data_IF_353831406511
#
_entry.id   IF_353831406511
#
_cell.length_a   1.000
_cell.length_b   1.000
_cell.length_c   1.000
_cell.angle_alpha   90.00
_cell.angle_beta   90.00
_cell.angle_gamma   90.00
#
_symmetry.space_group_name_H-M   'P 1'
#
loop_
_entity.id
_entity.type
_entity.pdbx_description
1 polymer ?
#
# COMPACT_ATOMS: atom_id res chain seq x y z
N UNK A 1 -40.64 -28.36 51.54
CA UNK A 1 -40.32 -26.34 50.94
C UNK A 1 -40.16 -26.54 49.44
N UNK A 2 -41.18 -26.47 48.52
CA UNK A 2 -40.63 -26.44 47.37
C UNK A 2 -41.01 -24.98 46.97
N UNK A 3 -39.72 -24.69 45.52
CA UNK A 3 -40.28 -23.50 44.46
C UNK A 3 -39.16 -23.87 43.87
N UNK A 4 -38.98 -24.76 42.88
CA UNK A 4 -38.46 -24.60 41.58
C UNK A 4 -39.38 -24.25 40.32
N UNK A 5 -39.06 -22.84 40.21
CA UNK A 5 -40.00 -22.08 38.70
C UNK A 5 -39.14 -22.90 37.65
N UNK A 6 -40.17 -23.21 36.86
CA UNK A 6 -40.14 -23.49 35.34
C UNK A 6 -40.37 -22.50 34.39
N UNK A 7 -39.04 -22.13 33.31
CA UNK A 7 -39.90 -20.85 32.47
C UNK A 7 -39.70 -22.37 31.36
N UNK A 8 -40.21 -22.35 30.51
CA UNK A 8 -40.15 -23.31 28.94
C UNK A 8 -39.26 -22.48 27.94
N UNK A 9 -38.00 -23.31 27.71
CA UNK A 9 -37.89 -22.78 26.31
C UNK A 9 -38.54 -22.96 25.44
N UNK A 10 -39.08 -21.89 24.40
CA UNK A 10 -39.43 -22.16 23.24
C UNK A 10 -38.45 -22.62 22.79
N UNK A 11 -38.24 -23.78 21.84
CA UNK A 11 -37.65 -24.13 20.83
C UNK A 11 -38.19 -23.80 19.38
N UNK A 12 -37.76 -22.38 18.70
CA UNK A 12 -38.47 -22.29 17.52
C UNK A 12 -37.21 -22.50 16.46
N UNK A 13 -37.91 -24.00 16.21
CA UNK A 13 -36.85 -24.17 14.39
C UNK A 13 -37.58 -23.40 13.78
N UNK A 14 -36.51 -22.58 13.02
CA UNK A 14 -36.59 -22.21 11.61
C UNK A 14 -35.37 -22.24 11.41
N UNK A 15 -35.29 -23.28 9.88
CA UNK A 15 -34.56 -22.70 9.12
C UNK A 15 -34.83 -21.84 7.93
N UNK A 16 -33.30 -21.33 8.47
CA UNK A 16 -33.00 -19.98 7.74
C UNK A 16 -32.04 -19.84 6.48
N UNK A 17 -32.57 -20.06 4.90
CA UNK A 17 -31.54 -20.18 4.10
C UNK A 17 -30.72 -19.13 3.86
N UNK A 18 -29.42 -18.97 4.26
CA UNK A 18 -28.33 -17.96 4.11
C UNK A 18 -27.76 -17.79 2.89
N UNK A 19 -27.78 -16.97 1.89
CA UNK A 19 -27.42 -16.52 0.74
C UNK A 19 -26.06 -16.43 1.08
N UNK A 20 -24.99 -17.25 -0.20
CA UNK A 20 -23.60 -17.10 -0.32
C UNK A 20 -23.49 -16.36 -1.36
N UNK A 21 -22.34 -15.89 -1.02
CA UNK A 21 -22.20 -14.48 -2.25
C UNK A 21 -20.13 -14.69 -2.14
N UNK A 22 -20.58 -14.34 -3.68
CA UNK A 22 -18.62 -15.08 -4.23
C UNK A 22 -18.40 -13.30 -5.03
N UNK A 23 -17.68 -13.11 -5.17
CA UNK A 23 -16.76 -11.80 -5.72
C UNK A 23 -16.29 -12.16 -7.28
N UNK A 24 -16.93 -11.78 -8.20
CA UNK A 24 -16.73 -12.04 -9.61
C UNK A 24 -15.39 -10.81 -10.23
N UNK A 25 -14.67 -11.44 -10.88
CA UNK A 25 -14.06 -10.82 -11.60
C UNK A 25 -13.70 -9.50 -11.73
N UNK A 26 -14.84 -8.68 -11.75
CA UNK A 26 -15.28 -7.34 -11.88
C UNK A 26 -15.41 -6.52 -10.65
N UNK A 27 -15.03 -7.27 -9.57
CA UNK A 27 -14.80 -6.83 -8.04
C UNK A 27 -16.88 -6.51 -7.18
N UNK A 28 -17.36 -7.13 -8.16
CA UNK A 28 -19.01 -7.25 -7.42
C UNK A 28 -19.34 -7.98 -6.89
N UNK A 29 -19.72 -8.33 -5.55
CA UNK A 29 -20.52 -9.53 -4.78
C UNK A 29 -21.68 -10.06 -5.88
N UNK A 30 -21.61 -11.30 -6.43
CA UNK A 30 -22.75 -12.14 -6.94
C UNK A 30 -23.31 -13.33 -5.95
N UNK A 31 -24.67 -13.37 -5.47
CA UNK A 31 -24.91 -14.56 -5.25
C UNK A 31 -25.05 -15.49 -5.78
N UNK A 32 -24.05 -16.63 -5.41
CA UNK A 32 -23.47 -18.20 -6.29
C UNK A 32 -24.18 -19.13 -5.36
N UNK A 33 -25.14 -19.26 -4.38
CA UNK A 33 -26.05 -19.80 -3.97
C UNK A 33 -26.92 -20.05 -2.89
N UNK A 34 -27.57 -20.78 -2.21
CA UNK A 34 -27.78 -21.30 -0.63
C UNK A 34 -27.54 -22.35 -0.29
N UNK A 35 -26.67 -22.76 1.40
CA UNK A 35 -26.30 -23.65 1.26
C UNK A 35 -26.40 -24.33 2.49
N UNK A 36 -26.78 -25.10 3.00
CA UNK A 36 -27.54 -25.70 4.57
C UNK A 36 -27.39 -25.58 6.13
N UNK A 37 -28.42 -26.17 6.64
CA UNK A 37 -28.62 -25.78 8.11
C UNK A 37 -27.36 -25.88 9.20
N UNK A 38 -27.14 -24.33 9.26
CA UNK A 38 -26.15 -24.06 10.75
C UNK A 38 -26.93 -23.66 12.00
N UNK A 39 -26.77 -23.90 13.16
CA UNK A 39 -27.68 -23.14 14.45
C UNK A 39 -27.34 -22.04 15.27
N UNK A 40 -27.76 -21.13 15.39
CA UNK A 40 -27.53 -19.75 15.66
C UNK A 40 -28.18 -19.48 16.87
N UNK A 41 -27.38 -18.86 17.69
CA UNK A 41 -28.36 -18.86 19.02
C UNK A 41 -28.66 -17.62 18.70
N UNK A 42 -30.29 -16.79 19.51
CA UNK A 42 -31.04 -15.30 18.99
C UNK A 42 -30.07 -14.82 19.31
N UNK A 43 -29.28 -13.99 20.23
CA UNK A 43 -28.66 -12.85 20.62
C UNK A 43 -27.74 -12.70 19.73
N UNK A 44 -27.38 -13.53 18.62
CA UNK A 44 -25.75 -12.73 17.39
C UNK A 44 -27.24 -12.12 16.36
N UNK A 45 -28.48 -12.66 16.23
CA UNK A 45 -28.97 -12.08 14.76
C UNK A 45 -29.44 -10.39 15.11
N UNK A 46 -29.74 -10.47 16.14
CA UNK A 46 -29.95 -8.73 16.40
C UNK A 46 -28.40 -7.33 16.12
N UNK A 47 -27.45 -8.43 16.37
CA UNK A 47 -25.77 -7.63 16.33
C UNK A 47 -25.38 -7.82 14.83
N UNK A 48 -26.30 -9.14 13.94
CA UNK A 48 -25.85 -8.61 12.32
C UNK A 48 -26.82 -8.03 11.45
N UNK A 49 -28.02 -7.67 12.21
CA UNK A 49 -29.18 -7.13 11.67
C UNK A 49 -28.27 -5.51 11.68
N UNK A 50 -28.40 -5.29 12.49
CA UNK A 50 -27.49 -3.84 13.24
C UNK A 50 -26.11 -3.29 12.44
N UNK A 51 -25.60 -4.28 12.10
CA UNK A 51 -24.28 -4.87 11.04
C UNK A 51 -24.62 -4.21 9.53
N UNK A 52 -25.87 -5.44 9.27
CA UNK A 52 -26.29 -4.75 7.94
C UNK A 52 -26.74 -3.66 7.63
N UNK A 53 -27.49 -2.92 8.55
CA UNK A 53 -28.11 -1.74 8.26
C UNK A 53 -27.20 -0.43 8.38
N UNK A 54 -25.83 -1.03 8.79
CA UNK A 54 -25.09 0.03 9.20
C UNK A 54 -24.19 -0.03 7.35
N UNK A 55 -24.17 -1.37 7.26
CA UNK A 55 -23.91 -1.52 5.67
C UNK A 55 -24.20 -0.77 4.37
N UNK A 56 -25.43 -0.70 4.72
CA UNK A 56 -26.43 -0.15 3.97
C UNK A 56 -26.46 1.31 3.99
N UNK A 57 -26.97 1.80 4.92
CA UNK A 57 -26.81 3.13 5.46
C UNK A 57 -25.26 3.42 4.52
N UNK A 58 -24.12 3.32 4.59
CA UNK A 58 -23.18 3.40 4.26
C UNK A 58 -23.36 3.36 2.38
N UNK A 59 -24.09 2.67 2.15
CA UNK A 59 -24.24 2.42 0.57
C UNK A 59 -24.97 3.15 -0.16
N UNK A 60 -25.97 3.30 0.98
CA UNK A 60 -26.50 4.87 0.00
C UNK A 60 -26.28 6.23 0.48
N UNK A 61 -25.36 6.63 1.25
CA UNK A 61 -24.57 7.89 1.11
C UNK A 61 -23.67 7.53 0.26
N UNK A 62 -23.42 6.22 -0.16
CA UNK A 62 -22.31 5.90 -1.58
C UNK A 62 -22.64 6.44 -2.51
N UNK A 63 -23.94 6.10 -3.07
CA UNK A 63 -25.23 6.19 -4.18
C UNK A 63 -25.39 7.84 -4.10
N UNK A 64 -25.48 8.30 -3.14
CA UNK A 64 -25.89 9.52 -3.35
C UNK A 64 -24.59 10.26 -3.71
N UNK A 65 -23.42 9.94 -3.43
CA UNK A 65 -22.02 10.72 -3.44
C UNK A 65 -21.87 10.16 -5.19
N UNK A 66 -22.66 9.44 -5.68
CA UNK A 66 -22.47 8.89 -6.93
C UNK A 66 -23.37 9.17 -7.87
N UNK A 67 -24.77 9.85 -7.44
CA UNK A 67 -25.90 10.42 -8.17
C UNK A 67 -25.79 12.12 -8.30
N UNK A 68 -25.02 13.02 -7.34
CA UNK A 68 -24.51 14.20 -7.29
C UNK A 68 -23.52 14.15 -8.37
N UNK A 69 -23.87 14.22 -10.10
CA UNK A 69 -22.55 14.82 -10.94
C UNK A 69 -21.05 14.34 -10.50
N UNK A 70 -20.56 13.04 -10.24
CA UNK A 70 -19.58 12.48 -10.61
C UNK A 70 -18.68 13.43 -11.96
N UNK A 71 -17.84 14.32 -11.10
CA UNK A 71 -16.83 15.21 -12.37
C UNK A 71 -16.02 13.92 -13.41
N UNK A 72 -16.75 14.08 -14.50
CA UNK A 72 -16.17 13.34 -15.51
C UNK A 72 -15.07 13.13 -16.21
N UNK A 73 -14.34 14.51 -15.62
CA UNK A 73 -13.40 15.46 -15.85
C UNK A 73 -11.71 15.18 -15.42
N UNK A 74 -11.56 13.79 -14.45
CA UNK A 74 -10.70 13.92 -14.33
C UNK A 74 -9.74 12.59 -15.71
N UNK A 75 -10.70 11.68 -15.76
CA UNK A 75 -9.68 10.48 -16.18
C UNK A 75 -9.59 11.10 -17.54
N UNK A 76 -9.75 11.94 -18.25
CA UNK A 76 -9.34 12.59 -19.86
C UNK A 76 -8.57 13.68 -19.88
N UNK A 77 -8.30 14.26 -18.18
CA UNK A 77 -7.31 15.28 -17.62
C UNK A 77 -6.01 14.48 -17.63
N UNK A 78 -5.84 13.28 -16.54
CA UNK A 78 -4.79 12.57 -16.08
C UNK A 78 -4.21 12.10 -17.62
N UNK A 79 -5.01 11.93 -18.42
CA UNK A 79 -4.31 11.78 -20.38
C UNK A 79 -3.20 12.45 -20.78
N UNK A 80 -3.11 13.93 -20.27
CA UNK A 80 -2.75 14.51 -20.96
C UNK A 80 -1.17 15.10 -19.97
N UNK A 81 -1.09 14.82 -18.83
CA UNK A 81 -0.23 14.63 -17.82
C UNK A 81 0.93 14.46 -18.63
N UNK A 82 1.87 15.43 -19.28
CA UNK A 82 3.41 15.71 -19.47
C UNK A 82 4.34 15.44 -18.56
N UNK A 83 4.87 14.24 -17.86
CA UNK A 83 5.91 13.88 -17.41
C UNK A 83 7.05 14.05 -18.25
N UNK A 84 7.95 15.36 -17.44
CA UNK A 84 9.09 15.19 -18.90
C UNK A 84 10.13 14.28 -18.42
N UNK A 85 11.02 14.65 -19.81
CA UNK A 85 12.52 13.74 -19.72
C UNK A 85 12.83 13.99 -18.67
N UNK A 86 14.20 12.96 -18.44
CA UNK A 86 15.34 12.76 -17.62
C UNK A 86 16.51 14.27 -17.82
N UNK A 87 16.19 14.62 -18.93
CA UNK A 87 17.05 15.58 -19.84
C UNK A 87 17.14 17.09 -19.24
N UNK A 88 18.34 17.68 -19.12
CA UNK A 88 18.68 18.76 -18.71
C UNK A 88 18.34 18.97 -17.04
N UNK A 89 17.70 18.11 -16.02
CA UNK A 89 17.37 17.90 -14.99
C UNK A 89 15.78 18.23 -15.31
N UNK A 90 15.06 18.21 -16.44
CA UNK A 90 13.57 18.81 -16.29
C UNK A 90 12.81 17.59 -15.28
N UNK A 91 13.35 16.41 -15.29
CA UNK A 91 12.04 15.29 -14.30
C UNK A 91 12.73 15.78 -12.94
N UNK A 92 13.45 16.15 -12.60
CA UNK A 92 14.05 16.67 -11.17
C UNK A 92 12.81 17.80 -10.59
N UNK A 93 13.17 18.56 -11.52
CA UNK A 93 12.53 20.30 -11.46
C UNK A 93 11.05 19.88 -11.15
N UNK A 94 10.36 19.15 -12.39
CA UNK A 94 9.11 19.02 -12.35
C UNK A 94 8.86 18.15 -11.07
N UNK A 95 9.24 16.93 -10.67
CA UNK A 95 9.59 16.05 -9.31
C UNK A 95 9.15 17.21 -7.90
N UNK A 96 10.32 18.19 -8.34
CA UNK A 96 10.46 18.99 -6.94
C UNK A 96 9.30 20.36 -6.44
N UNK A 97 8.65 20.83 -7.55
CA UNK A 97 7.59 21.84 -7.61
C UNK A 97 6.51 21.26 -7.78
N UNK A 98 6.01 19.96 -7.74
CA UNK A 98 4.82 18.83 -7.39
C UNK A 98 4.07 19.03 -5.61
N UNK A 99 3.19 19.81 -5.03
CA UNK A 99 2.94 18.87 -3.92
C UNK A 99 2.50 17.52 -3.78
N UNK A 100 2.68 17.35 -2.76
CA UNK A 100 2.54 15.55 -2.68
C UNK A 100 1.51 14.79 -2.66
N UNK A 101 0.16 16.18 -2.70
CA UNK A 101 -1.36 15.41 -2.87
C UNK A 101 -1.33 15.66 -4.52
N UNK A 102 -0.64 16.60 -5.29
CA UNK A 102 -0.87 16.30 -6.56
C UNK A 102 -0.02 15.00 -7.12
N UNK A 103 1.61 14.72 -6.47
CA UNK A 103 2.53 13.63 -7.02
C UNK A 103 1.50 12.33 -6.76
N UNK A 104 0.70 12.15 -5.72
CA UNK A 104 -0.19 10.91 -5.09
C UNK A 104 -1.08 10.49 -6.01
N UNK A 105 -1.31 11.76 -6.71
CA UNK A 105 -3.23 11.45 -7.54
C UNK A 105 -2.47 11.13 -8.75
N UNK A 106 -1.46 11.66 -9.34
CA UNK A 106 -0.92 10.65 -10.16
C UNK A 106 0.24 9.77 -10.20
N UNK A 107 0.27 9.17 -8.54
CA UNK A 107 0.95 7.68 -8.32
C UNK A 107 0.08 6.67 -8.59
N UNK A 108 -1.37 7.09 -7.82
CA UNK A 108 -2.42 5.97 -8.39
C UNK A 108 -2.45 5.68 -9.57
N UNK A 109 -2.62 6.36 -10.42
CA UNK A 109 -2.65 6.14 -11.89
C UNK A 109 -1.19 4.79 -12.55
N UNK A 110 -1.99 4.19 -12.91
CA UNK A 110 -0.51 2.92 -12.83
C UNK A 110 0.18 3.23 -14.70
N UNK A 111 -0.38 4.21 -15.40
CA UNK A 111 0.09 4.15 -16.56
C UNK A 111 1.30 5.25 -16.33
N UNK A 112 0.66 6.36 -15.58
CA UNK A 112 1.62 7.43 -15.05
C UNK A 112 2.84 6.96 -14.02
N UNK A 113 2.51 6.16 -13.17
CA UNK A 113 3.52 5.42 -11.69
C UNK A 113 4.32 4.97 -12.74
N UNK A 114 4.21 3.71 -13.84
CA UNK A 114 5.18 3.68 -14.65
C UNK A 114 6.27 4.55 -15.18
N UNK A 115 5.76 5.61 -16.05
CA UNK A 115 6.13 6.10 -16.45
C UNK A 115 7.69 6.91 -15.44
N UNK A 116 6.69 7.44 -14.02
CA UNK A 116 7.71 8.33 -13.00
C UNK A 116 8.98 7.15 -12.68
N UNK A 117 8.42 6.07 -12.29
CA UNK A 117 9.38 5.40 -11.89
C UNK A 117 10.38 4.65 -12.90
N UNK A 118 10.09 4.63 -14.28
CA UNK A 118 11.19 4.41 -15.64
C UNK A 118 11.93 6.02 -15.36
N UNK A 119 11.38 7.21 -14.94
CA UNK A 119 12.42 8.02 -14.77
C UNK A 119 13.22 8.48 -13.60
N UNK A 120 12.72 8.22 -12.71
CA UNK A 120 13.81 7.87 -11.08
C UNK A 120 14.78 6.70 -11.10
N UNK A 121 14.83 5.37 -12.21
CA UNK A 121 15.50 4.24 -12.50
C UNK A 121 16.25 4.40 -13.12
N UNK A 122 16.86 5.92 -13.73
CA UNK A 122 17.67 5.82 -14.68
C UNK A 122 18.85 7.18 -14.33
N UNK A 123 20.38 6.85 -14.40
CA UNK A 123 20.63 5.75 -15.48
C UNK A 123 20.28 4.46 -14.72
N UNK A 124 20.01 3.24 -15.37
CA UNK A 124 19.94 2.09 -14.77
C UNK A 124 21.42 1.50 -14.39
N UNK A 125 21.09 0.14 -13.53
CA UNK A 125 22.54 -0.18 -12.92
C UNK A 125 22.95 0.05 -11.43
N UNK A 126 21.94 0.70 -10.81
CA UNK A 126 22.18 0.94 -9.32
C UNK A 126 20.87 0.71 -8.68
N UNK A 127 21.52 0.20 -7.17
CA UNK A 127 20.25 -0.08 -6.57
C UNK A 127 19.51 1.16 -5.37
N UNK A 128 18.67 1.20 -5.73
CA UNK A 128 18.15 2.64 -4.79
C UNK A 128 17.30 2.29 -3.36
N UNK A 129 18.47 2.83 -2.39
CA UNK A 129 18.12 3.31 -1.21
C UNK A 129 16.95 3.52 -0.67
N UNK A 130 16.58 4.68 -1.47
CA UNK A 130 15.43 5.39 -1.40
C UNK A 130 14.75 4.28 -2.61
N UNK A 131 13.80 3.64 -2.35
CA UNK A 131 13.18 2.25 -2.78
C UNK A 131 12.31 3.23 -2.96
N UNK A 132 12.09 2.90 -4.61
CA UNK A 132 11.51 3.77 -6.13
C UNK A 132 9.55 3.35 -5.56
N UNK A 133 9.75 2.65 -5.54
CA UNK A 133 8.07 1.76 -5.27
C UNK A 133 7.80 2.37 -4.03
N UNK A 134 8.25 3.47 -2.95
CA UNK A 134 7.78 4.12 -1.56
C UNK A 134 8.42 5.90 -1.76
N UNK A 135 8.57 6.45 -3.15
CA UNK A 135 8.77 7.50 -4.05
C UNK A 135 7.50 8.70 -2.97
N UNK A 136 5.88 8.10 -3.17
CA UNK A 136 5.18 9.23 -2.44
C UNK A 136 5.82 9.28 -0.91
N UNK A 137 6.01 8.80 -0.08
CA UNK A 137 6.71 8.81 1.02
C UNK A 137 7.71 9.55 1.42
N UNK A 138 8.85 9.34 0.47
CA UNK A 138 10.09 10.70 0.49
C UNK A 138 9.49 11.99 0.13
N UNK A 139 8.50 11.91 -0.89
CA UNK A 139 7.80 13.62 -1.41
C UNK A 139 7.27 13.92 0.05
N UNK A 140 6.37 12.81 0.57
CA UNK A 140 5.81 13.71 1.80
C UNK A 140 7.02 13.65 3.00
N UNK A 141 8.44 13.30 3.01
CA UNK A 141 8.57 14.06 3.95
C UNK A 141 9.68 15.17 3.50
N UNK A 142 9.80 15.95 1.90
CA UNK A 142 10.43 17.08 1.26
C UNK A 142 11.55 16.47 1.01
N UNK A 143 11.69 15.01 0.08
CA UNK A 143 12.97 14.14 -0.05
C UNK A 143 13.24 15.05 -2.10
N UNK A 144 13.66 15.92 -2.34
CA UNK A 144 14.57 16.17 -3.56
C UNK A 144 14.47 14.94 -4.57
N UNK A 145 14.10 15.02 -5.62
CA UNK A 145 14.67 14.18 -6.65
C UNK A 145 15.80 14.06 -6.63
N UNK A 146 16.52 14.77 -6.57
CA UNK A 146 18.33 15.15 -7.04
C UNK A 146 18.74 13.69 -5.74
N UNK A 147 18.33 14.44 -4.34
CA UNK A 147 18.67 13.07 -3.53
C UNK A 147 17.73 11.79 -3.65
N UNK A 148 17.11 11.60 -4.11
CA UNK A 148 16.49 9.90 -4.35
C UNK A 148 17.27 9.38 -5.47
N UNK A 149 17.73 10.36 -6.44
CA UNK A 149 19.06 9.69 -7.20
C UNK A 149 20.06 9.54 -7.06
N UNK A 150 20.58 10.51 -5.86
CA UNK A 150 22.04 10.51 -5.64
C UNK A 150 22.31 9.21 -4.10
N UNK A 151 20.86 8.75 -3.74
CA UNK A 151 21.46 7.90 -2.80
C UNK A 151 21.08 6.57 -3.44
N UNK A 152 21.81 6.33 -3.79
CA UNK A 152 22.12 4.66 -4.98
C UNK A 152 23.90 4.19 -4.77
N UNK A 153 23.73 3.01 -5.22
CA UNK A 153 24.64 2.56 -4.75
C UNK A 153 25.07 1.15 -5.99
N UNK A 154 26.08 1.25 -7.16
CA UNK A 154 26.49 0.32 -8.04
C UNK A 154 26.12 -0.96 -7.48
N UNK A 155 24.80 -1.48 -8.62
CA UNK A 155 24.71 -2.81 -7.81
C UNK A 155 25.48 -3.90 -7.76
N UNK A 156 26.34 -4.08 -8.60
CA UNK A 156 27.30 -4.69 -8.48
C UNK A 156 28.19 -4.72 -6.90
N UNK A 157 28.52 -3.88 -6.55
CA UNK A 157 28.77 -3.56 -4.75
C UNK A 157 27.42 -3.98 -3.80
N UNK A 158 26.60 -4.37 -4.12
CA UNK A 158 25.35 -4.71 -2.95
C UNK A 158 25.42 -5.98 -3.07
N UNK A 159 26.06 -6.28 -1.59
CA UNK A 159 26.63 -7.93 -1.25
C UNK A 159 25.43 -7.45 0.05
N UNK A 160 24.64 -8.86 0.07
CA UNK A 160 24.01 -9.12 1.24
C UNK A 160 24.67 -10.09 2.32
N UNK A 161 24.30 -10.00 3.66
CA UNK A 161 24.79 -10.99 4.84
C UNK A 161 23.66 -11.33 5.59
N UNK A 162 23.12 -12.70 5.73
CA UNK A 162 22.55 -13.33 6.90
C UNK A 162 21.01 -12.64 6.12
N UNK A 163 20.28 -13.64 4.85
CA UNK A 163 21.42 -14.70 4.33
C UNK A 163 22.08 -13.75 3.43
N UNK A 164 23.04 -14.60 3.22
CA UNK A 164 24.04 -14.23 1.62
C UNK A 164 23.13 -13.67 0.81
N UNK A 165 23.57 -12.63 -0.50
CA UNK A 165 22.76 -12.42 -1.48
C UNK A 165 23.64 -11.33 -2.47
N UNK A 166 22.78 -11.04 -3.78
CA UNK A 166 22.94 -10.00 -4.34
C UNK A 166 21.66 -9.65 -5.03
N UNK A 167 22.21 -7.86 -5.23
CA UNK A 167 21.15 -6.90 -5.91
C UNK A 167 20.56 -8.18 -6.97
N UNK A 168 18.98 -8.22 -6.70
CA UNK A 168 18.51 -8.90 -8.22
C UNK A 168 18.28 -10.68 -8.24
N UNK A 169 19.34 -10.80 -7.33
CA UNK A 169 19.47 -12.54 -6.95
C UNK A 169 18.77 -13.01 -5.55
N UNK A 170 19.46 -14.46 -5.49
CA UNK A 170 19.28 -15.02 -3.85
C UNK A 170 19.18 -13.45 -2.80
N UNK A 171 18.53 -13.92 -1.63
CA UNK A 171 18.60 -12.50 -0.95
C UNK A 171 18.04 -11.49 -0.98
N UNK A 172 18.04 -11.01 -2.34
CA UNK A 172 17.30 -9.88 -2.64
C UNK A 172 16.11 -9.53 -2.22
N UNK A 173 15.34 -10.36 -2.47
CA UNK A 173 13.44 -9.92 -2.00
C UNK A 173 13.60 -10.20 -0.39
N UNK A 174 14.08 -10.45 0.51
CA UNK A 174 14.11 -10.20 1.79
C UNK A 174 14.82 -9.06 2.00
N UNK A 175 16.14 -8.60 1.57
CA UNK A 175 16.43 -7.43 1.83
C UNK A 175 15.79 -5.84 1.08
N UNK A 176 14.77 -6.33 0.18
CA UNK A 176 13.81 -5.34 -0.15
C UNK A 176 12.65 -5.05 0.65
N UNK A 177 12.43 -6.13 0.99
CA UNK A 177 11.31 -6.76 2.15
C UNK A 177 11.25 -5.57 3.75
N UNK A 178 12.68 -6.10 3.93
CA UNK A 178 13.07 -5.67 5.09
C UNK A 178 13.02 -3.53 4.91
N UNK A 179 13.70 -3.25 4.17
CA UNK A 179 13.83 -1.59 3.82
C UNK A 179 12.57 -1.32 3.43
N UNK A 180 11.82 -1.46 2.90
CA UNK A 180 10.25 -1.62 2.43
C UNK A 180 9.67 -1.04 3.77
N UNK A 181 9.68 -2.41 4.88
CA UNK A 181 9.18 -2.00 6.11
C UNK A 181 10.06 -1.09 7.14
N UNK A 182 11.20 -0.95 6.73
CA UNK A 182 11.80 0.45 7.53
C UNK A 182 11.25 1.68 6.91
N UNK A 183 11.04 2.10 5.70
CA UNK A 183 10.69 3.40 4.79
C UNK A 183 9.14 3.53 5.76
N UNK A 184 8.59 1.99 5.82
CA UNK A 184 6.59 2.29 5.96
C UNK A 184 6.75 2.44 7.68
N UNK A 185 7.49 1.65 8.49
CA UNK A 185 6.82 2.22 9.81
C UNK A 185 8.32 3.00 10.33
N UNK A 186 8.69 4.30 9.05
CA UNK A 186 9.33 5.44 10.00
C UNK A 186 8.47 6.37 10.43
N UNK A 187 8.64 7.00 10.89
CA UNK A 187 7.12 8.38 11.35
C UNK A 187 8.49 10.10 10.39
N UNK A 188 9.63 10.13 10.53
CA UNK A 188 10.23 10.80 9.50
C UNK A 188 11.44 10.64 8.68
N UNK A 189 12.09 11.13 7.75
CA UNK A 189 13.24 10.69 7.28
C UNK A 189 14.42 10.51 8.07
N UNK A 190 14.66 11.27 9.00
CA UNK A 190 15.79 10.98 10.28
C UNK A 190 15.62 9.56 10.72
N UNK A 191 14.25 9.11 11.15
CA UNK A 191 13.73 7.82 11.69
C UNK A 191 14.43 6.45 10.38
N UNK A 192 13.98 7.09 9.21
CA UNK A 192 13.98 6.10 8.46
C UNK A 192 16.16 5.81 8.04
N UNK A 193 16.79 7.06 8.42
CA UNK A 193 18.28 6.87 7.89
C UNK A 193 18.76 6.16 9.00
N UNK A 194 18.11 6.49 10.03
CA UNK A 194 18.88 6.15 10.84
C UNK A 194 18.83 4.28 11.68
N UNK A 195 17.36 3.82 10.81
CA UNK A 195 17.19 2.70 10.65
C UNK A 195 17.38 1.77 9.69
N UNK A 196 17.52 2.58 8.68
CA UNK A 196 18.61 1.82 7.76
C UNK A 196 20.09 1.71 7.90
N UNK A 197 20.47 2.23 8.70
CA UNK A 197 21.90 2.33 8.84
C UNK A 197 21.79 1.30 9.92
N UNK A 198 21.39 0.82 11.08
CA UNK A 198 21.24 0.10 11.84
C UNK A 198 21.01 -1.63 11.21
N UNK A 199 20.06 -1.06 10.03
CA UNK A 199 19.81 -2.54 9.40
C UNK A 199 21.25 -2.57 8.59
N UNK A 200 21.87 -1.87 7.99
CA UNK A 200 22.79 -1.92 6.88
C UNK A 200 24.34 -2.70 7.34
N UNK A 201 24.08 -2.51 9.13
CA UNK A 201 25.50 -3.03 9.77
C UNK A 201 25.46 -4.28 10.00
N UNK A 202 23.85 -5.13 9.74
CA UNK A 202 23.91 -6.54 10.18
C UNK A 202 23.59 -7.13 8.48
N UNK A 203 23.32 -6.64 7.40
CA UNK A 203 22.72 -7.18 6.43
C UNK A 203 23.54 -6.77 4.95
N UNK A 204 24.77 -5.49 4.88
CA UNK A 204 25.42 -5.65 3.88
C UNK A 204 27.00 -6.36 4.57
N UNK A 205 27.73 -6.64 3.63
CA UNK A 205 28.99 -7.11 4.04
C UNK A 205 30.07 -5.90 4.48
N UNK A 206 29.68 -4.95 3.94
CA UNK A 206 30.81 -3.31 4.45
C UNK A 206 29.88 -3.09 5.34
N UNK A 207 29.07 -3.71 5.66
CA UNK A 207 27.98 -2.67 7.14
C UNK A 207 27.30 -1.94 6.68
N UNK A 208 27.05 -0.31 7.62
CA UNK A 208 26.78 0.90 6.85
C UNK A 208 27.62 1.69 5.62
N UNK A 209 28.95 1.11 5.45
CA UNK A 209 29.93 1.46 4.67
C UNK A 209 29.56 1.53 3.31
N UNK A 210 28.59 0.66 2.82
CA UNK A 210 27.76 0.19 1.59
C UNK A 210 26.86 0.76 1.44
N UNK A 211 26.38 1.66 2.32
CA UNK A 211 25.67 2.91 1.79
C UNK A 211 26.43 4.28 1.13
N UNK A 212 25.57 5.08 0.35
CA UNK A 212 25.73 6.43 0.02
C UNK A 212 26.60 7.29 1.47
N UNK A 213 27.39 8.01 1.18
CA UNK A 213 28.44 8.60 1.92
C UNK A 213 27.01 9.28 3.22
N UNK A 214 26.02 10.21 2.31
CA UNK A 214 25.01 11.26 2.68
C UNK A 214 24.27 10.47 3.67
N UNK A 215 24.12 9.03 3.59
CA UNK A 215 23.19 8.43 4.12
C UNK A 215 23.92 7.93 5.53
N UNK A 216 25.74 8.11 5.62
CA UNK A 216 26.08 7.17 6.68
C UNK A 216 26.13 8.25 8.11
N UNK A 217 24.58 7.97 8.87
CA UNK A 217 24.76 8.74 10.39
C UNK A 217 23.56 8.17 11.22
#
# INVERSE_FOLDING_TARGET
MYCVGFIPFNFVLASVKVPVYRTNDNGTLERVGTNVEGWVHGHCIDSNQKIQDEIDSVRASLAEIRGSGGTKGTGEAIGKINIPSIRNGEFNKWFDELSSKEFNKMWEDPKLRKRIEDRIRRPGGYHEWHLVARTPKFKEWGISMNDIKEMRTLTKYVKFVNPPGVHGGEGSTVAHNQILRIIDTSKDYETFVKRLNNWAEDRLESGKMGLPIELRR
#
